data_IF_115871901342
#
_entry.id   IF_115871901342
#
_cell.length_a   1.000
_cell.length_b   1.000
_cell.length_c   1.000
_cell.angle_alpha   90.00
_cell.angle_beta   90.00
_cell.angle_gamma   90.00
#
_symmetry.space_group_name_H-M   'P 1'
#
loop_
_entity.id
_entity.type
_entity.pdbx_description
1 polymer ?
#
# COMPACT_ATOMS: atom_id res chain seq x y z
N UNK A 1 0.40 8.87 -25.88
CA UNK A 1 1.59 8.52 -24.92
C UNK A 1 1.23 7.31 -24.25
N UNK A 2 2.04 6.16 -23.97
CA UNK A 2 2.15 5.44 -23.48
C UNK A 2 2.23 6.04 -21.54
N UNK A 3 1.50 5.86 -20.71
CA UNK A 3 1.46 6.35 -19.09
C UNK A 3 2.79 5.61 -18.34
N UNK A 4 3.86 6.72 -18.46
CA UNK A 4 4.85 6.27 -17.84
C UNK A 4 4.95 5.27 -16.11
N UNK A 5 5.11 3.67 -16.06
CA UNK A 5 4.66 2.98 -15.30
C UNK A 5 5.51 3.27 -13.99
N UNK A 6 4.89 3.72 -12.70
CA UNK A 6 5.39 4.30 -11.61
C UNK A 6 5.24 3.56 -10.04
N UNK A 7 6.12 3.32 -9.62
CA UNK A 7 5.53 2.50 -8.38
C UNK A 7 6.18 3.83 -6.62
N UNK A 8 4.74 4.20 -6.43
CA UNK A 8 4.92 5.07 -5.78
C UNK A 8 4.94 4.74 -3.95
N UNK A 9 5.79 5.29 -3.21
CA UNK A 9 6.29 4.90 -2.24
C UNK A 9 5.53 5.76 -0.98
N UNK A 10 4.62 5.97 -0.17
CA UNK A 10 4.23 6.69 0.65
C UNK A 10 5.07 6.37 1.79
N UNK A 11 5.89 6.98 2.95
CA UNK A 11 6.78 7.13 3.82
C UNK A 11 6.75 7.93 4.77
N UNK A 12 6.70 7.51 6.07
CA UNK A 12 6.65 8.29 7.24
C UNK A 12 6.54 7.69 8.59
N UNK A 13 7.02 8.49 9.47
CA UNK A 13 6.10 7.41 11.23
C UNK A 13 4.73 7.72 10.97
N UNK A 14 4.41 6.73 12.31
CA UNK A 14 3.56 5.98 12.70
C UNK A 14 2.61 7.67 13.13
N UNK A 15 1.39 7.43 12.18
CA UNK A 15 0.61 9.10 13.04
C UNK A 15 0.61 10.31 11.75
N UNK A 16 1.22 10.09 11.08
CA UNK A 16 1.43 11.31 10.18
C UNK A 16 0.98 11.71 9.31
N UNK A 17 -0.37 10.90 9.33
CA UNK A 17 -1.52 10.65 8.19
C UNK A 17 -1.60 10.39 6.73
N UNK A 18 -0.38 9.23 6.70
CA UNK A 18 0.49 8.95 5.59
C UNK A 18 -1.00 8.25 4.49
N UNK A 19 -1.59 7.53 5.56
CA UNK A 19 -3.09 6.83 4.89
C UNK A 19 -4.09 7.42 4.17
N UNK A 20 -4.09 8.76 5.14
CA UNK A 20 -5.19 9.81 4.50
C UNK A 20 -5.03 10.60 3.16
N UNK A 21 -3.30 10.84 3.51
CA UNK A 21 -2.86 11.18 2.31
C UNK A 21 -2.79 9.98 0.88
N UNK A 22 -2.72 9.43 1.24
CA UNK A 22 -2.41 7.87 0.20
C UNK A 22 -3.80 7.95 -0.62
N UNK A 23 -5.11 7.87 0.22
CA UNK A 23 -6.82 7.86 -0.25
C UNK A 23 -6.92 9.34 -1.04
N UNK A 24 -6.74 10.29 -1.00
CA UNK A 24 -6.92 12.03 -1.38
C UNK A 24 -5.39 11.68 -2.33
N UNK A 25 -4.44 11.77 -2.33
CA UNK A 25 -3.53 11.96 -3.67
C UNK A 25 -3.31 10.92 -4.61
N UNK A 26 -3.40 9.96 -4.46
CA UNK A 26 -3.23 8.22 -5.30
C UNK A 26 -4.44 8.52 -6.49
N UNK A 27 -5.85 8.36 -6.20
CA UNK A 27 -6.80 8.61 -7.43
C UNK A 27 -6.58 9.97 -7.82
N UNK A 28 -6.73 10.75 -7.31
CA UNK A 28 -6.70 12.09 -7.70
C UNK A 28 -5.92 12.52 -8.38
N UNK A 29 -4.83 12.99 -8.17
CA UNK A 29 -3.51 13.48 -8.23
C UNK A 29 -2.64 12.79 -8.76
N UNK A 30 -2.30 11.67 -8.38
CA UNK A 30 -0.81 10.56 -8.66
C UNK A 30 -1.54 9.30 -10.46
N UNK A 31 -2.61 9.70 -10.56
CA UNK A 31 -3.44 8.33 -11.36
C UNK A 31 -3.08 7.05 -11.39
N UNK A 32 -2.57 6.88 -9.66
CA UNK A 32 -2.34 5.38 -9.50
C UNK A 32 -3.17 4.88 -8.23
N UNK A 33 -4.31 4.28 -8.51
CA UNK A 33 -5.31 4.15 -7.79
C UNK A 33 -5.26 2.90 -6.57
N UNK A 34 -4.20 2.08 -7.72
CA UNK A 34 -3.80 0.51 -6.55
C UNK A 34 -2.79 0.94 -5.35
N UNK A 35 -3.15 0.85 -4.48
CA UNK A 35 -2.96 1.24 -3.09
C UNK A 35 -2.49 -0.31 -2.39
N UNK A 36 -1.75 -0.42 -1.73
CA UNK A 36 -1.25 -1.51 -0.72
C UNK A 36 -0.50 -1.21 0.45
N UNK A 37 -1.50 -1.62 1.12
CA UNK A 37 -0.98 -1.07 2.53
C UNK A 37 -1.17 -2.44 3.42
N UNK A 38 -0.09 -2.69 4.54
CA UNK A 38 -0.49 -4.17 5.21
C UNK A 38 -1.38 -3.71 6.51
N UNK A 39 -1.66 -2.51 7.03
CA UNK A 39 -2.45 -2.63 7.76
C UNK A 39 -3.84 -2.74 7.47
N UNK A 40 -4.48 -1.92 6.72
CA UNK A 40 -5.71 -2.75 5.81
C UNK A 40 -6.04 -3.78 5.41
N UNK A 41 -4.40 -4.16 4.98
CA UNK A 41 -4.91 -6.06 4.67
C UNK A 41 -5.16 -6.53 6.25
N UNK A 42 -4.44 -6.19 7.15
CA UNK A 42 -4.76 -6.79 8.33
C UNK A 42 -6.12 -6.88 9.08
N UNK A 43 -6.71 -5.44 9.04
CA UNK A 43 -7.80 -5.06 9.64
C UNK A 43 -9.18 -5.51 8.20
N UNK A 44 -8.65 -5.85 7.53
CA UNK A 44 -10.04 -6.79 5.82
C UNK A 44 -9.42 -8.53 7.01
N UNK A 45 -8.13 -8.37 7.37
CA UNK A 45 -8.22 -10.51 7.73
C UNK A 45 -8.55 -10.55 9.17
N UNK A 46 -8.69 -9.60 9.95
CA UNK A 46 -8.98 -9.68 11.42
C UNK A 46 -9.48 -8.39 11.94
N UNK A 47 -11.17 -8.19 11.54
CA UNK A 47 -11.67 -6.60 12.15
C UNK A 47 -11.70 -6.75 13.45
N UNK A 48 -11.53 -8.14 14.27
CA UNK A 48 -11.60 -7.57 15.86
C UNK A 48 -10.29 -7.07 16.27
N UNK A 49 -9.46 -7.86 15.25
CA UNK A 49 -7.98 -7.73 16.28
C UNK A 49 -6.74 -7.94 14.90
N UNK A 50 -6.72 -6.90 14.34
CA UNK A 50 -6.09 -6.74 13.14
C UNK A 50 -4.35 -7.00 13.39
N UNK A 51 -3.95 -6.91 14.64
CA UNK A 51 -2.30 -6.99 15.46
C UNK A 51 -2.23 -8.81 14.97
N UNK A 52 -3.29 -9.46 15.31
CA UNK A 52 -3.27 -11.05 15.27
C UNK A 52 -2.99 -11.27 13.66
N UNK A 53 -3.26 -10.92 12.61
CA UNK A 53 -2.83 -11.23 11.12
C UNK A 53 -1.59 -10.19 11.16
N UNK A 54 -0.90 -9.71 11.63
CA UNK A 54 0.06 -8.72 11.16
C UNK A 54 1.26 -9.25 10.41
N UNK A 55 1.24 -10.52 10.71
CA UNK A 55 2.85 -11.50 10.00
C UNK A 55 2.11 -11.80 8.52
N UNK A 56 0.72 -12.68 8.27
CA UNK A 56 0.10 -12.36 7.11
C UNK A 56 -0.39 -11.47 6.49
N UNK A 57 -0.83 -10.70 6.77
CA UNK A 57 -1.22 -9.51 5.80
C UNK A 57 0.26 -8.57 5.89
N UNK A 58 1.53 -8.92 5.91
CA UNK A 58 2.83 -8.02 5.57
C UNK A 58 3.47 -9.06 4.59
N UNK A 59 3.40 -10.49 4.47
CA UNK A 59 2.94 -11.46 3.37
C UNK A 59 2.63 -11.36 2.18
N UNK A 60 0.78 -11.08 2.26
CA UNK A 60 0.35 -10.95 1.26
C UNK A 60 0.43 -9.43 1.01
N UNK A 61 1.06 -8.20 1.56
CA UNK A 61 1.68 -7.35 0.98
C UNK A 61 2.54 -7.47 0.16
N UNK A 62 3.68 -8.49 0.44
CA UNK A 62 4.50 -8.51 -0.42
C UNK A 62 4.26 -9.18 -1.59
N UNK A 63 2.92 -10.64 -1.67
CA UNK A 63 2.40 -11.10 -2.48
C UNK A 63 1.96 -10.19 -3.94
N UNK A 64 1.58 -9.45 -3.03
CA UNK A 64 0.62 -8.16 -4.07
C UNK A 64 1.33 -7.01 -5.24
N UNK A 65 2.49 -7.30 -4.28
CA UNK A 65 3.86 -6.00 -4.88
C UNK A 65 4.36 -7.14 -5.77
N UNK A 66 4.69 -8.11 -5.89
CA UNK A 66 5.00 -9.19 -6.90
C UNK A 66 3.84 -9.48 -7.87
N UNK A 67 2.29 -9.44 -7.85
CA UNK A 67 1.68 -9.73 -8.69
C UNK A 67 1.90 -8.59 -9.76
N UNK A 68 1.61 -7.38 -9.01
CA UNK A 68 1.51 -6.07 -9.80
C UNK A 68 2.81 -5.72 -10.79
N UNK A 69 4.22 -5.96 -9.93
CA UNK A 69 5.46 -6.29 -10.80
C UNK A 69 5.32 -7.24 -12.44
N UNK A 70 4.80 -7.77 -11.74
CA UNK A 70 4.43 -9.22 -12.91
C UNK A 70 4.10 -8.70 -14.10
N UNK A 71 3.00 -8.26 -13.55
CA UNK A 71 1.85 -7.35 -14.43
C UNK A 71 2.22 -6.31 -15.34
N UNK A 72 3.34 -5.83 -14.94
CA UNK A 72 3.81 -4.87 -15.56
C UNK A 72 2.88 -3.50 -14.90
N UNK A 73 2.05 -3.18 -13.87
CA UNK A 73 1.70 -2.07 -13.59
C UNK A 73 2.11 -1.24 -12.51
N UNK A 74 1.21 0.00 -12.59
CA UNK A 74 1.66 1.09 -11.90
C UNK A 74 0.60 0.32 -10.25
N UNK A 75 1.33 0.99 -9.29
CA UNK A 75 0.87 0.59 -7.42
C UNK A 75 1.56 1.35 -6.74
N UNK A 76 0.75 1.99 -5.68
CA UNK A 76 1.42 2.68 -4.67
C UNK A 76 2.01 1.63 -3.29
N UNK A 77 2.08 2.03 -2.53
CA UNK A 77 2.68 1.24 -0.76
C UNK A 77 2.94 1.88 -0.09
N UNK A 78 2.15 1.77 1.29
CA UNK A 78 2.56 2.72 2.39
C UNK A 78 3.88 1.92 3.50
N UNK A 79 4.78 2.74 3.96
CA UNK A 79 5.58 2.02 4.96
C UNK A 79 5.69 3.07 5.83
N UNK A 80 6.74 2.57 7.25
CA UNK A 80 7.22 3.54 8.17
C UNK A 80 8.58 3.89 7.45
N UNK A 81 9.16 3.33 7.03
CA UNK A 81 10.93 3.10 6.21
C UNK A 81 11.37 3.04 7.79
N UNK A 82 10.98 2.64 9.26
CA UNK A 82 11.82 2.60 10.17
C UNK A 82 12.49 1.40 10.10
N UNK A 83 13.65 1.22 9.74
CA UNK A 83 14.99 0.15 9.81
C UNK A 83 15.54 0.01 11.51
#
# INVERSE_FOLDING_TARGET
MSEQKKIVIIAGPNGAGKTTFAREFLPFEAGCPIFINADLIAAGLSPFQPEAAAFRAGRLMLEEIAIHIAANKSFAFETTLSG
#
